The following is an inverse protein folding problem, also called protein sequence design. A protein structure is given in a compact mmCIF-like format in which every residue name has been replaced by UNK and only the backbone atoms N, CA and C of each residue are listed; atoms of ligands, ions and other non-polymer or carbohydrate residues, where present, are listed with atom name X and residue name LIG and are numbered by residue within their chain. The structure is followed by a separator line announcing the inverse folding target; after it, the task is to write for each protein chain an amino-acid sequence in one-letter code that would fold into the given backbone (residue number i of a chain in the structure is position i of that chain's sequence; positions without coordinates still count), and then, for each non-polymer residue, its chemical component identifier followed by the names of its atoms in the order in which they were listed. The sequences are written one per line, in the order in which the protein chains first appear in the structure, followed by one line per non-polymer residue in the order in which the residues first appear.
data_IF_540676640702
#
_entry.id   IF_540676640702
#
_cell.length_a   1.000
_cell.length_b   1.000
_cell.length_c   1.000
_cell.angle_alpha   90.00
_cell.angle_beta   90.00
_cell.angle_gamma   90.00
#
_symmetry.space_group_name_H-M   'P 1'
#
loop_
_entity.id
_entity.type
_entity.pdbx_description
1 polymer ?
#
# COMPACT_ATOMS: atom_id res chain seq x y z
N UNK A 1 -17.88 45.22 3.93
CA UNK A 1 -16.94 44.61 3.02
C UNK A 1 -16.06 43.91 4.35
N UNK A 2 -16.26 42.63 4.31
CA UNK A 2 -15.36 41.38 5.83
C UNK A 2 -14.16 40.85 4.83
N UNK A 3 -13.53 40.92 4.88
CA UNK A 3 -12.22 40.03 4.85
C UNK A 3 -12.17 38.72 5.30
N UNK A 4 -13.16 38.04 4.84
CA UNK A 4 -12.79 36.10 5.61
C UNK A 4 -12.26 35.55 5.09
N UNK A 5 -11.12 35.85 3.91
CA UNK A 5 -10.56 35.06 3.22
C UNK A 5 -9.03 34.28 3.95
N UNK A 6 -8.65 35.17 5.02
CA UNK A 6 -7.19 34.94 5.96
C UNK A 6 -7.46 33.60 7.16
N UNK A 7 -8.53 33.45 7.42
CA UNK A 7 -8.89 32.86 8.84
C UNK A 7 -9.04 31.00 8.23
N UNK A 8 -9.56 30.71 6.93
CA UNK A 8 -9.51 29.80 7.01
C UNK A 8 -8.59 28.83 6.26
N UNK A 9 -7.60 29.48 5.38
CA UNK A 9 -5.96 29.44 4.86
C UNK A 9 -5.31 28.89 6.18
N UNK A 10 -5.13 29.74 7.19
CA UNK A 10 -4.68 29.26 8.50
C UNK A 10 -5.30 28.03 9.28
N UNK A 11 -6.30 27.95 9.31
CA UNK A 11 -7.02 27.29 9.76
C UNK A 11 -6.89 25.57 9.41
N UNK A 12 -6.96 25.59 8.18
CA UNK A 12 -6.46 24.51 7.26
C UNK A 12 -4.60 24.03 7.26
N UNK A 13 -3.67 25.29 7.27
CA UNK A 13 -2.33 24.62 7.24
C UNK A 13 -2.59 24.26 9.07
N UNK A 14 -2.78 24.75 9.87
CA UNK A 14 -2.64 24.28 11.24
C UNK A 14 -2.69 22.48 11.72
N UNK A 15 -4.93 22.48 10.15
CA UNK A 15 -4.83 21.13 11.04
C UNK A 15 -4.22 20.03 10.13
N UNK A 16 -3.36 20.20 9.24
CA UNK A 16 -2.28 19.18 8.81
C UNK A 16 -1.29 19.11 9.68
N UNK A 17 -0.60 20.03 9.99
CA UNK A 17 0.28 20.19 11.00
C UNK A 17 0.07 19.18 12.66
N UNK A 18 -1.04 19.33 12.62
CA UNK A 18 -2.13 18.28 14.19
C UNK A 18 -2.50 17.48 13.32
N UNK A 19 -2.36 16.45 12.82
CA UNK A 19 -2.21 15.53 12.23
C UNK A 19 -1.11 14.44 12.24
N UNK A 20 -2.06 13.18 12.79
CA UNK A 20 -0.86 11.95 12.93
C UNK A 20 -1.12 10.53 11.93
N UNK A 21 -0.12 10.50 10.97
CA UNK A 21 -0.56 9.26 9.95
C UNK A 21 -0.13 8.29 11.24
N UNK A 22 -0.85 7.26 10.79
CA UNK A 22 -0.57 5.75 11.02
C UNK A 22 -1.19 4.92 10.04
N UNK A 23 0.10 4.29 9.49
CA UNK A 23 0.18 3.14 8.02
C UNK A 23 -0.10 1.83 9.00
N UNK A 24 -1.04 0.84 8.04
CA UNK A 24 -0.89 -0.31 8.97
C UNK A 24 -0.23 -0.96 7.55
N UNK A 25 1.12 -1.08 7.33
CA UNK A 25 1.99 -1.93 6.75
C UNK A 25 1.68 -3.24 7.22
N UNK A 26 1.05 -3.87 7.75
CA UNK A 26 1.52 -5.29 8.42
C UNK A 26 0.49 -6.43 8.28
N UNK A 27 0.09 -7.62 8.71
CA UNK A 27 -0.58 -8.58 7.99
C UNK A 27 -1.96 -8.86 8.38
N UNK A 28 -2.70 -7.65 8.59
CA UNK A 28 -4.17 -7.56 9.31
C UNK A 28 -4.69 -7.11 7.46
N UNK A 29 -3.74 -7.42 6.15
CA UNK A 29 -4.40 -6.91 4.60
C UNK A 29 -4.25 -8.28 4.04
N UNK A 30 -4.51 -8.16 2.65
CA UNK A 30 -4.07 -9.38 1.48
C UNK A 30 -2.75 -10.07 1.46
N UNK A 31 -3.21 -11.15 1.51
CA UNK A 31 -1.86 -12.24 1.57
C UNK A 31 -1.38 -12.62 0.02
N UNK A 32 -0.18 -11.74 -0.44
CA UNK A 32 0.03 -12.48 -1.92
C UNK A 32 0.85 -13.57 -1.96
N UNK A 33 0.38 -14.48 -1.05
CA UNK A 33 1.08 -15.87 -0.99
C UNK A 33 2.82 -15.67 -0.44
N UNK A 34 3.67 -16.58 -1.43
CA UNK A 34 4.88 -16.56 -1.03
C UNK A 34 5.79 -15.34 -1.12
N UNK A 35 5.20 -13.80 -1.83
CA UNK A 35 5.66 -12.63 -1.85
C UNK A 35 5.52 -12.41 -0.39
N UNK A 36 4.70 -12.35 0.62
CA UNK A 36 4.05 -12.07 1.74
C UNK A 36 4.49 -12.60 2.70
N UNK A 37 4.97 -14.00 2.35
CA UNK A 37 5.67 -14.98 3.29
C UNK A 37 6.52 -14.30 4.08
N UNK A 38 7.91 -13.45 3.66
CA UNK A 38 9.03 -12.93 4.24
C UNK A 38 8.60 -11.36 4.35
N UNK A 39 7.97 -11.16 4.11
CA UNK A 39 7.75 -9.33 3.88
C UNK A 39 5.89 -8.72 4.49
N UNK A 40 6.09 -7.52 5.02
CA UNK A 40 4.75 -7.18 5.36
C UNK A 40 4.13 -6.72 3.88
N UNK A 41 3.21 -6.51 3.74
CA UNK A 41 1.61 -6.28 2.65
C UNK A 41 2.91 -4.64 2.54
N UNK A 42 3.42 -4.05 3.20
CA UNK A 42 3.80 -2.33 2.89
C UNK A 42 5.64 -2.50 1.99
N UNK A 43 6.05 -3.39 2.21
CA UNK A 43 7.01 -4.02 1.63
C UNK A 43 7.17 -4.72 0.55
N UNK A 44 6.18 -4.80 -0.28
CA UNK A 44 5.82 -5.72 -1.28
C UNK A 44 6.33 -4.78 -2.68
N UNK A 45 7.23 -5.38 -3.38
CA UNK A 45 7.97 -4.58 -4.50
C UNK A 45 7.05 -3.63 -5.64
N UNK A 46 6.61 -2.90 -6.36
CA UNK A 46 5.81 -2.24 -7.25
C UNK A 46 6.80 -1.24 -8.09
N UNK A 47 6.09 -1.03 -9.25
CA UNK A 47 6.70 -0.15 -10.03
C UNK A 47 8.14 -0.25 -10.16
N UNK A 48 8.73 -1.16 -10.88
CA UNK A 48 9.79 -1.59 -10.65
C UNK A 48 11.01 -1.30 -9.98
N UNK A 49 10.87 0.07 -8.91
CA UNK A 49 11.28 0.36 -8.26
C UNK A 49 11.18 0.72 -6.17
N UNK A 50 9.73 0.87 -5.99
CA UNK A 50 8.80 1.18 -5.34
C UNK A 50 8.43 0.36 -4.34
N UNK A 51 7.72 0.61 -3.05
CA UNK A 51 7.27 -0.53 -2.68
C UNK A 51 5.74 -0.07 -2.02
N UNK A 52 4.32 -0.44 -1.85
CA UNK A 52 3.09 -0.13 -1.18
C UNK A 52 3.36 1.12 -0.44
N UNK A 53 3.97 0.55 0.45
CA UNK A 53 4.05 1.39 1.57
C UNK A 53 4.90 3.23 1.40
N UNK A 54 5.59 3.20 0.10
CA UNK A 54 6.07 4.45 -0.59
C UNK A 54 5.60 5.43 -1.29
N UNK A 55 3.78 5.37 -1.66
CA UNK A 55 2.90 5.56 -1.85
C UNK A 55 2.28 6.54 -0.76
N UNK A 56 1.65 5.50 -0.20
CA UNK A 56 0.81 6.17 1.25
C UNK A 56 2.08 7.04 2.53
N UNK A 57 3.15 7.07 2.59
CA UNK A 57 3.42 7.68 3.37
C UNK A 57 4.00 8.98 2.32
N UNK A 58 4.20 8.86 0.76
CA UNK A 58 4.54 10.27 0.12
C UNK A 58 3.41 11.52 0.37
N UNK A 59 2.17 10.40 -0.06
CA UNK A 59 0.74 10.95 0.18
C UNK A 59 0.64 11.52 1.63
N UNK A 60 1.31 11.24 2.45
CA UNK A 60 1.36 11.44 3.87
C UNK A 60 1.90 13.09 4.13
N UNK A 61 3.08 12.93 3.51
CA UNK A 61 4.20 13.71 3.73
C UNK A 61 3.85 15.36 2.98
N UNK A 62 3.56 14.57 1.31
CA UNK A 62 2.93 15.85 0.17
C UNK A 62 1.32 16.54 0.72
N UNK A 63 0.77 15.97 1.94
CA UNK A 63 -0.31 16.32 2.65
C UNK A 63 -0.01 16.95 3.46
N UNK A 64 1.36 17.42 4.33
CA UNK A 64 2.07 18.09 5.00
C UNK A 64 1.88 17.63 6.57
N UNK A 65 1.82 15.84 6.30
CA UNK A 65 1.51 15.37 7.64
C UNK A 65 3.36 14.53 8.27
N UNK A 66 3.70 15.16 8.82
CA UNK A 66 5.17 15.27 9.80
C UNK A 66 5.72 14.20 10.65
N UNK A 67 4.47 13.64 11.22
CA UNK A 67 4.82 12.81 11.88
C UNK A 67 3.93 11.19 11.62
N UNK A 68 4.66 10.04 11.54
CA UNK A 68 4.17 9.16 11.42
C UNK A 68 4.54 7.89 11.93
N UNK A 69 3.20 7.25 12.06
CA UNK A 69 3.30 5.75 13.17
C UNK A 69 3.33 4.62 12.35
N UNK A 70 4.33 3.49 12.34
CA UNK A 70 3.93 2.56 11.57
C UNK A 70 4.04 1.14 12.38
N UNK A 71 2.89 0.71 12.93
CA UNK A 71 2.70 -0.53 13.82
C UNK A 71 3.08 -1.37 13.02
N UNK A 72 3.85 -2.44 13.52
CA UNK A 72 4.60 -3.85 12.81
C UNK A 72 4.59 -4.95 13.66
N UNK A 73 4.14 -6.42 12.96
CA UNK A 73 4.54 -7.56 13.31
C UNK A 73 5.30 -8.37 13.46
N UNK A 74 5.21 -9.61 12.21
CA UNK A 74 6.22 -10.27 12.26
C UNK A 74 7.08 -10.14 10.45
N UNK A 75 8.16 -10.48 10.40
CA UNK A 75 8.63 -10.06 9.23
C UNK A 75 9.08 -8.81 8.76
N UNK A 76 9.35 -7.60 9.48
CA UNK A 76 9.22 -6.29 9.56
C UNK A 76 10.47 -5.79 8.55
N UNK A 77 11.55 -6.81 9.15
CA UNK A 77 13.09 -6.36 8.94
C UNK A 77 13.26 -5.46 7.41
N UNK A 78 12.25 -6.35 6.24
CA UNK A 78 12.48 -5.66 5.07
C UNK A 78 11.78 -4.41 4.95
N UNK A 79 10.97 -3.76 5.55
CA UNK A 79 10.33 -2.54 5.66
C UNK A 79 11.06 -1.72 6.69
N UNK A 80 11.65 -2.12 7.23
CA UNK A 80 12.48 -1.16 8.55
C UNK A 80 13.80 -1.06 7.43
N UNK A 81 14.67 -2.22 6.65
CA UNK A 81 15.54 -1.79 5.54
C UNK A 81 14.98 -0.74 4.44
N UNK A 82 14.15 -1.02 4.28
CA UNK A 82 13.67 0.07 2.94
C UNK A 82 13.29 1.30 3.50
N UNK A 83 12.75 1.58 4.95
CA UNK A 83 12.39 2.84 5.47
C UNK A 83 13.29 3.75 5.86
N UNK A 84 14.42 2.99 6.45
CA UNK A 84 15.80 3.42 7.12
C UNK A 84 15.01 4.29 8.29
N UNK A 85 15.50 5.63 8.26
CA UNK A 85 15.21 6.72 9.30
C UNK A 85 14.12 7.54 8.93
N UNK A 86 13.43 7.61 7.22
CA UNK A 86 12.58 8.18 6.86
C UNK A 86 13.04 9.67 6.06
N UNK A 87 14.39 9.22 5.62
CA UNK A 87 15.13 10.82 5.07
C UNK A 87 14.57 10.75 3.80
N UNK A 88 14.47 9.88 3.14
CA UNK A 88 13.61 10.03 2.25
C UNK A 88 12.25 10.80 1.67
N UNK A 89 11.78 10.90 2.83
CA UNK A 89 10.57 11.48 3.14
C UNK A 89 10.68 12.57 3.50
N UNK A 90 11.48 13.23 4.27
CA UNK A 90 11.93 14.20 5.15
C UNK A 90 11.19 14.22 6.70
N UNK A 91 11.00 12.76 7.03
CA UNK A 91 10.61 12.08 8.17
C UNK A 91 12.18 11.84 9.56
N UNK A 92 13.05 12.47 8.76
CA UNK A 92 14.09 11.99 9.91
C UNK A 92 14.33 13.44 10.73
N UNK A 93 13.67 13.31 11.44
CA UNK A 93 13.67 14.95 12.32
C UNK A 93 13.58 14.77 14.02
N UNK A 94 13.98 15.04 14.68
CA UNK A 94 14.52 15.02 16.23
C UNK A 94 12.68 15.23 16.93
N UNK A 95 11.67 15.61 16.34
CA UNK A 95 10.54 15.65 16.60
C UNK A 95 9.92 15.65 15.50
N UNK A 96 8.90 14.59 15.79
CA UNK A 96 7.43 14.55 14.92
C UNK A 96 8.68 12.91 14.06
N UNK A 97 8.77 13.25 12.50
CA UNK A 97 8.75 12.04 11.64
C UNK A 97 8.36 10.43 11.68
N UNK A 98 9.64 9.46 11.21
CA UNK A 98 9.08 8.61 11.18
C UNK A 98 9.17 7.56 12.54
N UNK A 99 7.97 6.77 12.91
CA UNK A 99 8.49 5.92 14.15
C UNK A 99 7.61 4.72 13.74
N UNK A 100 8.61 3.90 13.55
CA UNK A 100 8.31 2.28 13.37
C UNK A 100 8.00 1.50 14.71
N UNK A 101 7.25 0.95 15.20
CA UNK A 101 6.79 0.58 16.26
C UNK A 101 6.50 -1.25 16.27
N UNK A 102 7.37 -1.58 16.72
CA UNK A 102 7.30 -3.18 16.78
C UNK A 102 6.39 -3.81 18.05
N UNK A 103 6.17 -4.73 17.77
CA UNK A 103 5.14 -5.39 18.73
C UNK A 103 5.98 -5.91 19.97
N UNK A 104 6.06 -4.87 20.61
CA UNK A 104 6.70 -4.78 22.00
C UNK A 104 5.35 -5.17 22.82
N UNK A 105 5.13 -6.10 23.43
CA UNK A 105 4.54 -6.21 24.73
C UNK A 105 5.17 -7.06 25.81
N UNK A 106 5.42 -6.17 26.78
CA UNK A 106 6.12 -6.77 28.21
C UNK A 106 6.27 -8.33 28.45
N UNK A 107 5.46 -9.03 27.67
CA UNK A 107 5.46 -10.04 28.18
C UNK A 107 5.28 -10.99 26.92
N UNK A 108 4.99 -10.93 26.03
CA UNK A 108 4.86 -11.95 24.93
C UNK A 108 4.99 -11.39 23.58
N UNK A 109 5.53 -11.56 22.67
CA UNK A 109 5.33 -11.48 21.31
C UNK A 109 3.70 -11.99 20.99
N UNK A 110 3.32 -11.23 20.61
CA UNK A 110 1.60 -11.25 19.91
C UNK A 110 1.36 -10.93 18.50
N UNK A 111 0.71 -12.26 17.93
CA UNK A 111 0.62 -12.44 16.44
C UNK A 111 -1.04 -11.30 16.06
N UNK A 112 -1.20 -10.42 15.84
CA UNK A 112 -2.13 -9.77 16.14
C UNK A 112 -3.48 -10.51 14.87
N UNK A 113 -4.75 -10.41 15.02
CA UNK A 113 -5.39 -11.20 14.29
C UNK A 113 -6.20 -9.78 13.43
N UNK A 114 -5.83 -8.55 14.03
CA UNK A 114 -6.77 -7.80 13.16
C UNK A 114 -6.64 -6.51 13.73
N UNK A 115 -6.88 -5.19 12.90
CA UNK A 115 -6.64 -4.02 13.70
C UNK A 115 -6.60 -3.12 14.55
N UNK A 116 -7.93 -3.80 15.37
CA UNK A 116 -7.87 -3.44 16.71
C UNK A 116 -6.83 -4.00 17.99
N UNK A 117 -6.35 -4.95 17.83
CA UNK A 117 -5.41 -5.93 18.96
C UNK A 117 -3.82 -5.69 18.54
N UNK A 118 -3.30 -4.62 16.89
CA UNK A 118 -2.35 -3.85 16.12
C UNK A 118 -2.49 -2.41 16.81
N UNK A 119 -4.10 -1.85 17.08
CA UNK A 119 -3.84 -0.60 17.50
C UNK A 119 -3.28 -0.36 19.06
N UNK A 120 -4.60 -1.90 19.86
CA UNK A 120 -4.29 -1.38 21.17
C UNK A 120 -2.49 -1.81 21.52
N UNK A 121 -1.65 -2.37 20.96
CA UNK A 121 -0.64 -2.68 21.20
C UNK A 121 0.46 -1.23 20.94
N UNK A 122 -0.28 -0.30 20.42
CA UNK A 122 0.56 0.96 19.77
C UNK A 122 -0.17 2.00 20.82
N UNK A 123 -0.88 1.41 22.07
CA UNK A 123 -2.06 2.84 22.44
C UNK A 123 -0.91 3.58 23.15
N UNK A 124 0.08 3.30 23.96
CA UNK A 124 1.08 4.13 24.54
C UNK A 124 1.75 5.59 23.62
N UNK A 125 1.77 5.05 22.10
CA UNK A 125 2.75 5.93 21.06
C UNK A 125 1.24 6.78 21.32
N UNK A 126 0.37 6.32 20.82
CA UNK A 126 -0.99 6.96 20.10
C UNK A 126 -1.37 8.19 21.71
N UNK A 127 -0.97 7.95 22.52
CA UNK A 127 -1.63 8.34 23.94
C UNK A 127 -0.42 9.94 23.98
N UNK A 128 0.89 9.40 24.03
CA UNK A 128 2.23 10.20 24.11
C UNK A 128 2.19 11.42 23.02
N UNK A 129 1.18 11.29 21.47
CA UNK A 129 1.34 12.01 20.81
C UNK A 129 0.14 13.41 21.14
N UNK A 130 0.37 14.64 20.19
CA UNK A 130 -0.32 15.60 20.69
C UNK A 130 -1.43 16.12 19.77
N UNK A 131 -1.33 15.64 18.72
CA UNK A 131 -1.73 15.54 17.19
C UNK A 131 -3.70 15.57 17.46
N UNK A 132 -4.27 16.30 17.17
CA UNK A 132 -5.78 16.50 17.45
C UNK A 132 -6.32 15.24 16.63
N UNK A 133 -5.80 15.39 15.42
CA UNK A 133 -6.48 14.03 13.99
C UNK A 133 -5.68 13.09 13.77
N UNK A 134 -6.32 12.06 13.30
CA UNK A 134 -5.55 10.46 12.92
C UNK A 134 -5.74 10.31 11.62
N UNK A 135 -5.16 10.33 10.54
CA UNK A 135 -5.45 9.40 9.22
C UNK A 135 -4.58 8.29 9.22
N UNK A 136 -5.53 7.28 8.87
CA UNK A 136 -5.17 5.67 9.13
C UNK A 136 -5.27 5.03 7.84
N UNK A 137 -4.46 4.33 6.92
CA UNK A 137 -4.42 4.07 5.77
C UNK A 137 -3.31 2.18 5.79
N UNK A 138 -4.02 1.64 5.15
CA UNK A 138 -3.37 0.45 4.62
C UNK A 138 -2.68 1.18 3.64
N UNK A 139 -1.54 -0.31 3.37
CA UNK A 139 -0.83 -0.51 2.06
C UNK A 139 -1.08 -0.91 0.90
N UNK A 140 -2.08 -1.73 1.06
CA UNK A 140 -2.28 -2.69 -0.08
C UNK A 140 -2.94 -1.92 -1.13
N UNK A 141 -3.24 -0.49 -1.73
CA UNK A 141 -3.45 0.60 -2.81
C UNK A 141 -2.65 1.62 -3.21
N UNK A 142 -2.09 1.57 -4.21
CA UNK A 142 -1.11 2.64 -4.58
C UNK A 142 -1.52 3.57 -5.36
N UNK A 143 -2.11 4.70 -5.11
CA UNK A 143 -2.67 6.01 -6.08
C UNK A 143 -1.95 6.74 -5.09
N UNK A 144 -2.35 8.31 -5.96
CA UNK A 144 -1.72 10.02 -5.91
C UNK A 144 -2.94 10.29 -5.09
N UNK A 145 -2.65 10.21 -3.44
CA UNK A 145 -4.04 10.96 -3.01
C UNK A 145 -3.37 11.99 -1.81
N UNK A 146 -4.70 13.15 -2.15
CA UNK A 146 -4.50 14.01 -1.11
C UNK A 146 -5.40 14.14 -0.07
N UNK A 147 -4.78 14.10 1.13
CA UNK A 147 -4.99 13.86 2.68
C UNK A 147 -5.51 15.05 3.04
N UNK A 148 -5.09 16.33 2.25
CA UNK A 148 -5.80 17.65 2.50
C UNK A 148 -7.23 17.72 2.35
N UNK A 149 -7.71 17.20 0.99
CA UNK A 149 -8.78 17.69 0.59
C UNK A 149 -9.76 16.64 1.60
N UNK A 150 -9.34 15.35 1.73
CA UNK A 150 -9.90 14.35 3.08
C UNK A 150 -10.22 15.02 4.41
N UNK A 151 -9.42 15.61 5.04
CA UNK A 151 -9.16 16.48 6.30
C UNK A 151 -10.10 17.70 6.44
N UNK A 152 -10.26 18.19 5.48
CA UNK A 152 -10.56 19.84 4.72
C UNK A 152 -12.13 19.28 5.12
N UNK A 153 -12.62 18.15 4.63
CA UNK A 153 -14.24 17.53 4.23
C UNK A 153 -14.92 17.00 5.81
N UNK A 154 -13.61 16.29 6.23
CA UNK A 154 -14.08 16.03 7.73
C UNK A 154 -13.98 16.98 8.63
N UNK A 155 -13.01 18.03 8.96
CA UNK A 155 -13.65 19.14 9.81
C UNK A 155 -14.91 20.15 9.34
N UNK A 156 -15.27 20.29 8.02
CA UNK A 156 -16.01 21.15 7.84
C UNK A 156 -17.58 20.91 7.70
N UNK A 157 -17.59 19.00 7.73
CA UNK A 157 -18.56 18.35 7.82
C UNK A 157 -19.23 17.89 9.67
N UNK A 158 -18.02 18.08 10.42
CA UNK A 158 -18.19 17.97 11.68
C UNK A 158 -18.00 16.87 11.99
N UNK A 159 -17.70 15.71 11.15
CA UNK A 159 -17.57 14.00 10.96
C UNK A 159 -17.26 13.70 12.02
N UNK A 160 -17.40 12.66 12.91
CA UNK A 160 -16.60 11.77 13.91
C UNK A 160 -15.60 10.94 12.91
N UNK A 161 -16.00 10.31 12.07
CA UNK A 161 -15.27 8.97 11.14
C UNK A 161 -15.62 9.87 9.96
N UNK A 162 -14.17 9.99 8.96
CA UNK A 162 -14.24 9.80 7.07
C UNK A 162 -13.89 8.65 6.97
N UNK A 163 -14.07 8.33 5.89
CA UNK A 163 -13.56 7.07 5.34
C UNK A 163 -13.47 7.15 3.65
N UNK A 164 -12.68 6.89 3.27
CA UNK A 164 -12.58 6.80 2.27
C UNK A 164 -13.18 5.65 1.51
N UNK A 165 -13.48 5.70 -0.19
CA UNK A 165 -14.19 5.01 -1.21
C UNK A 165 -14.16 5.26 -2.25
N UNK A 166 -13.95 3.96 -3.48
CA UNK A 166 -14.09 4.20 -4.58
C UNK A 166 -15.66 3.98 -4.95
N UNK A 167 -15.83 4.29 -5.93
CA UNK A 167 -17.30 3.46 -7.45
C UNK A 167 -16.90 2.61 -8.11
N UNK A 168 -16.29 0.94 -7.85
CA UNK A 168 -16.91 0.25 -8.86
C UNK A 168 -16.88 -1.27 -8.21
N UNK A 169 -16.78 -2.47 -9.57
CA UNK A 169 -17.03 -3.91 -8.87
C UNK A 169 -16.18 -3.77 -8.00
N UNK A 170 -16.72 -4.77 -7.18
CA UNK A 170 -15.53 -5.51 -5.77
C UNK A 170 -14.86 -6.46 -6.81
N UNK A 171 -13.47 -6.07 -6.47
CA UNK A 171 -12.34 -6.83 -7.32
C UNK A 171 -12.35 -8.20 -7.01
N UNK A 172 -12.25 -9.56 -8.12
CA UNK A 172 -12.15 -10.42 -7.93
C UNK A 172 -11.10 -10.98 -6.81
N UNK A 173 -10.14 -10.17 -6.87
CA UNK A 173 -9.11 -10.55 -5.80
C UNK A 173 -9.29 -9.98 -4.76
N UNK A 174 -10.38 -9.46 -4.09
CA UNK A 174 -10.63 -8.94 -2.87
C UNK A 174 -11.89 -10.20 -2.29
N UNK A 175 -12.68 -10.83 -3.43
CA UNK A 175 -13.72 -12.14 -3.10
C UNK A 175 -12.97 -12.96 -2.59
N UNK A 176 -11.54 -13.43 -3.74
CA UNK A 176 -10.80 -14.86 -3.39
C UNK A 176 -9.71 -14.60 -2.33
N UNK A 177 -9.43 -13.29 -1.73
CA UNK A 177 -8.92 -13.75 -0.81
C UNK A 177 -9.59 -13.31 0.45
N UNK A 178 -10.76 -13.39 0.73
CA UNK A 178 -11.47 -13.50 2.07
C UNK A 178 -11.75 -15.59 2.11
N UNK A 179 -11.40 -15.79 1.49
CA UNK A 179 -11.57 -17.24 1.33
C UNK A 179 -10.63 -18.31 1.38
N UNK A 180 -9.26 -17.46 1.46
CA UNK A 180 -7.84 -17.79 1.61
C UNK A 180 -7.33 -17.19 2.94
N UNK A 181 -7.40 -16.49 3.10
CA UNK A 181 -6.69 -15.31 4.19
C UNK A 181 -8.11 -14.99 5.06
N UNK A 182 -9.30 -15.23 5.40
CA UNK A 182 -10.12 -14.54 5.88
C UNK A 182 -9.91 -12.52 6.26
N UNK A 183 -9.39 -12.17 4.80
CA UNK A 183 -9.10 -10.66 4.23
C UNK A 183 -10.68 -10.23 4.19
N UNK A 184 -10.76 -9.53 5.01
CA UNK A 184 -12.28 -8.69 5.03
C UNK A 184 -12.38 -7.38 3.94
N UNK A 185 -12.95 -7.49 3.36
CA UNK A 185 -13.63 -6.01 2.48
C UNK A 185 -14.96 -5.46 3.00
N UNK A 186 -15.02 -3.88 2.70
CA UNK A 186 -15.78 -3.73 3.16
C UNK A 186 -16.49 -2.66 1.74
N UNK A 187 -18.19 -2.84 1.75
CA UNK A 187 -18.81 -1.53 1.00
C UNK A 187 -19.84 -0.71 1.79
N UNK A 188 -20.08 0.01 1.29
CA UNK A 188 -20.80 1.38 2.15
C UNK A 188 -22.29 1.89 1.35
N UNK A 189 -23.09 1.46 1.84
CA UNK A 189 -24.49 2.55 2.04
C UNK A 189 -24.71 3.52 2.07
N UNK A 190 -24.74 4.83 1.34
CA UNK A 190 -24.60 5.88 1.43
C UNK A 190 -26.10 6.74 1.22
N UNK A 191 -26.31 7.43 2.29
CA UNK A 191 -27.52 8.44 2.44
C UNK A 191 -26.58 9.65 2.48
N UNK A 192 -26.90 10.34 0.98
CA UNK A 192 -26.28 11.63 1.30
C UNK A 192 -24.68 11.27 0.65
N UNK A 193 -23.48 12.08 1.93
CA UNK A 193 -22.97 11.97 2.19
C UNK A 193 -22.28 11.13 3.08
N UNK A 194 -23.18 10.76 4.10
CA UNK A 194 -23.09 10.14 5.38
C UNK A 194 -23.31 8.21 4.90
N UNK A 195 -22.35 7.75 5.25
CA UNK A 195 -22.45 5.96 5.53
C UNK A 195 -23.00 5.86 6.29
N UNK A 196 -24.92 5.27 5.88
CA UNK A 196 -25.41 4.80 7.06
C UNK A 196 -25.54 3.18 7.36
N UNK A 197 -24.76 2.31 6.31
CA UNK A 197 -24.55 1.02 6.96
C UNK A 197 -23.05 0.40 5.98
N UNK A 198 -22.17 -0.22 6.92
CA UNK A 198 -20.74 -0.88 6.38
C UNK A 198 -21.52 -2.57 6.04
N UNK A 199 -21.72 -2.89 5.42
CA UNK A 199 -21.44 -4.20 4.79
C UNK A 199 -19.74 -4.97 4.43
N UNK A 200 -19.66 -6.13 5.48
CA UNK A 200 -18.34 -6.96 5.71
C UNK A 200 -19.07 -8.21 4.16
N UNK A 201 -17.62 -8.36 3.59
CA UNK A 201 -17.70 -9.15 2.26
C UNK A 201 -18.51 -9.23 1.51
N UNK A 202 -19.50 -8.12 1.34
CA UNK A 202 -20.85 -8.29 0.17
C UNK A 202 -21.28 -8.97 -0.96
N UNK A 203 -21.68 -9.93 -1.35
CA UNK A 203 -21.73 -10.66 -2.56
C UNK A 203 -22.50 -9.84 -3.76
N UNK A 204 -22.88 -8.89 -3.44
CA UNK A 204 -23.69 -8.42 -4.40
C UNK A 204 -22.38 -7.83 -5.68
N UNK A 205 -23.27 -7.71 -6.84
CA UNK A 205 -22.62 -7.50 -7.93
C UNK A 205 -22.98 -5.69 -8.58
N UNK A 206 -22.03 -5.63 -9.60
CA UNK A 206 -22.03 -4.59 -10.12
C UNK A 206 -21.56 -3.41 -9.31
N UNK A 207 -21.63 -2.47 -9.34
CA UNK A 207 -20.65 -0.84 -8.90
C UNK A 207 -21.09 -0.62 -7.44
N UNK A 208 -20.14 -1.09 -6.60
CA UNK A 208 -20.08 -0.81 -4.84
C UNK A 208 -19.57 0.42 -4.63
N UNK A 209 -19.51 1.48 -3.52
CA UNK A 209 -18.62 2.09 -2.90
C UNK A 209 -18.15 1.33 -1.82
N UNK A 210 -16.63 1.02 -2.63
CA UNK A 210 -16.00 -0.30 -1.96
C UNK A 210 -14.84 0.81 -1.31
N UNK A 211 -14.40 0.72 0.10
CA UNK A 211 -13.53 1.04 1.08
C UNK A 211 -12.27 0.76 1.04
N UNK A 212 -11.65 1.87 0.79
CA UNK A 212 -10.07 2.25 0.73
C UNK A 212 -9.31 1.91 1.67
N UNK A 213 -9.78 1.56 2.64
CA UNK A 213 -9.58 1.09 4.02
C UNK A 213 -8.43 2.70 4.69
N UNK A 214 -8.84 3.64 4.17
CA UNK A 214 -8.12 4.88 4.49
C UNK A 214 -9.65 5.51 5.56
N UNK A 215 -8.91 6.35 6.53
CA UNK A 215 -10.04 6.75 7.75
C UNK A 215 -9.20 8.16 8.38
N UNK A 216 -9.96 9.37 8.61
CA UNK A 216 -9.55 10.42 9.10
C UNK A 216 -11.07 10.32 10.25
N UNK A 217 -10.27 10.67 11.59
CA UNK A 217 -10.86 10.74 12.87
C UNK A 217 -9.96 11.81 14.05
N UNK A 218 -10.66 12.09 15.16
CA UNK A 218 -9.76 12.47 15.98
C UNK A 218 -9.30 11.68 17.21
N UNK A 219 -7.70 11.85 17.22
CA UNK A 219 -7.21 10.85 18.12
C UNK A 219 -8.04 10.12 19.13
N UNK A 220 -8.25 11.12 19.92
CA UNK A 220 -9.25 10.98 21.36
C UNK A 220 -10.34 9.62 20.76
N UNK A 221 -10.89 9.91 19.97
CA UNK A 221 -12.15 8.87 19.40
C UNK A 221 -11.45 7.46 19.44
N UNK A 222 -10.45 7.50 18.32
CA UNK A 222 -9.70 6.19 18.46
C UNK A 222 -9.12 5.59 19.02
N UNK A 223 -8.76 6.21 20.09
CA UNK A 223 -8.03 5.56 21.54
C UNK A 223 -9.31 5.38 22.55
N UNK A 224 -10.01 5.91 22.87
CA UNK A 224 -11.67 5.33 23.13
C UNK A 224 -12.23 4.28 22.68
N UNK A 225 -12.34 4.04 21.42
CA UNK A 225 -13.00 2.79 20.74
C UNK A 225 -11.68 1.72 20.25
N UNK A 226 -10.64 2.25 20.59
CA UNK A 226 -9.42 0.83 20.34
C UNK A 226 -9.41 0.38 21.85
N UNK A 227 -9.65 0.96 22.73
CA UNK A 227 -9.91 0.33 24.55
C UNK A 227 -10.88 -0.30 24.79
N UNK A 228 -12.45 0.80 24.26
CA UNK A 228 -13.44 -0.47 24.32
C UNK A 228 -13.53 -1.62 23.73
N UNK A 229 -13.29 -1.87 22.25
CA UNK A 229 -12.97 -2.38 21.10
C UNK A 229 -11.78 -3.82 21.96
N UNK A 230 -10.94 -3.53 22.40
CA UNK A 230 -9.98 -4.38 22.71
C UNK A 230 -10.43 -5.16 24.46
N UNK A 231 -11.38 -4.57 24.80
CA UNK A 231 -12.02 -5.26 26.53
C UNK A 231 -12.90 -5.82 25.55
N UNK A 232 -13.83 -5.87 24.37
CA UNK A 232 -14.73 -6.94 24.11
C UNK A 232 -14.37 -7.43 23.23
N UNK A 233 -12.62 -8.16 22.68
CA UNK A 233 -12.23 -8.76 21.91
C UNK A 233 -12.67 -8.72 20.76
N UNK A 234 -13.20 -7.24 20.32
CA UNK A 234 -13.13 -7.04 19.02
C UNK A 234 -11.71 -7.27 17.80
N UNK A 235 -11.69 -7.85 17.47
CA UNK A 235 -10.38 -7.97 16.09
C UNK A 235 -10.67 -6.50 14.96
N UNK A 236 -11.78 -6.78 14.36
CA UNK A 236 -12.00 -5.75 13.18
C UNK A 236 -12.32 -4.44 13.44
N UNK A 237 -11.57 -3.37 13.15
CA UNK A 237 -11.90 -2.08 13.32
C UNK A 237 -13.35 -1.87 12.44
N UNK A 238 -13.19 -2.34 10.98
CA UNK A 238 -14.15 -1.91 10.60
C UNK A 238 -15.91 -2.60 10.86
N UNK A 239 -15.61 -3.58 10.81
CA UNK A 239 -16.92 -4.94 10.88
C UNK A 239 -17.24 -4.54 12.69
N UNK A 240 -16.48 -4.52 14.00
CA UNK A 240 -16.99 -4.86 14.96
C UNK A 240 -16.75 -3.31 15.68
N UNK A 241 -16.29 -2.29 14.99
CA UNK A 241 -15.88 -0.78 15.94
C UNK A 241 -16.83 -0.24 15.10
N UNK A 242 -17.03 -0.05 14.12
CA UNK A 242 -17.42 1.32 12.99
C UNK A 242 -18.63 0.51 13.02
N UNK A 243 -18.69 -0.74 12.04
CA UNK A 243 -19.98 -1.29 11.25
C UNK A 243 -21.27 -0.68 12.90
N UNK A 244 -21.40 -1.30 13.99
CA UNK A 244 -22.56 -1.63 14.74
C UNK A 244 -22.44 0.10 15.09
N UNK A 245 -21.86 0.96 15.07
CA UNK A 245 -22.00 2.43 15.57
C UNK A 245 -22.47 3.51 14.28
N UNK A 246 -22.73 3.03 13.13
CA UNK A 246 -23.31 3.86 12.05
C UNK A 246 -24.46 4.45 12.52
N UNK A 247 -25.07 4.38 13.58
CA UNK A 247 -26.31 5.09 13.87
C UNK A 247 -26.00 6.44 14.63
N UNK A 248 -25.39 5.79 14.94
CA UNK A 248 -24.62 6.97 16.82
C UNK A 248 -23.31 7.89 16.19
N UNK A 249 -22.54 7.54 15.53
CA UNK A 249 -21.75 8.24 15.01
C UNK A 249 -22.14 8.91 13.73
N UNK A 250 -21.13 10.35 13.19
CA UNK A 250 -21.58 10.95 12.21
C UNK A 250 -19.92 10.52 11.27
N UNK A 251 -20.29 9.24 10.94
CA UNK A 251 -19.18 8.58 9.89
C UNK A 251 -19.80 9.25 8.13
N UNK A 252 -18.79 9.96 7.33
CA UNK A 252 -18.55 10.62 6.01
C UNK A 252 -18.03 9.51 5.60
N UNK A 253 -18.77 9.88 4.02
CA UNK A 253 -17.67 8.99 3.12
C UNK A 253 -17.21 10.64 2.38
N UNK A 254 -15.67 9.66 1.74
CA UNK A 254 -14.54 10.69 0.68
C UNK A 254 -14.66 9.61 -0.07
N UNK A 255 -15.46 10.20 -1.34
CA UNK A 255 -14.90 9.52 -2.86
C UNK A 255 -13.77 9.99 -3.37
N UNK A 256 -12.81 9.11 -3.95
CA UNK A 256 -11.68 8.92 -4.16
C UNK A 256 -12.36 8.75 -5.53
N UNK A 257 -11.84 9.46 -6.36
CA UNK A 257 -12.03 9.50 -8.06
C UNK A 257 -10.61 8.83 -9.02
N UNK A 258 -9.43 9.43 -8.68
CA UNK A 258 -8.56 8.94 -9.14
C UNK A 258 -8.00 7.39 -9.35
N UNK A 259 -6.98 7.27 -10.82
CA UNK A 259 -6.37 6.28 -10.06
C UNK A 259 -6.26 5.27 -8.78
N UNK A 260 -6.16 4.23 -9.06
CA UNK A 260 -6.07 2.95 -7.67
C UNK A 260 -5.22 1.70 -8.32
N UNK A 261 -3.82 1.50 -7.78
CA UNK A 261 -3.61 0.04 -8.19
C UNK A 261 -3.75 -0.75 -6.79
N UNK A 262 -5.17 -1.48 -6.89
CA UNK A 262 -5.62 -2.55 -6.08
C UNK A 262 -5.28 -3.97 -5.80
N UNK A 263 -4.13 -4.07 -4.46
CA UNK A 263 -3.23 -5.52 -4.83
C UNK A 263 -3.87 -6.18 -3.26
N UNK A 264 -4.60 -7.11 -3.91
CA UNK A 264 -5.01 -8.01 -3.14
C UNK A 264 -4.87 -9.68 -2.92
N UNK A 265 -4.37 -9.76 -4.37
CA UNK A 265 -3.62 -11.13 -4.68
C UNK A 265 -2.70 -11.32 -5.58
N UNK A 266 -2.45 -12.52 -6.04
CA UNK A 266 -0.99 -12.45 -6.73
C UNK A 266 -1.52 -11.87 -8.33
N UNK A 267 -2.62 -12.37 -8.60
CA UNK A 267 -3.58 -12.27 -10.55
C UNK A 267 -3.37 -10.39 -10.26
N UNK A 268 -3.98 -9.98 -9.24
CA UNK A 268 -4.18 -8.63 -9.08
C UNK A 268 -2.57 -7.69 -8.77
N UNK A 269 -1.79 -8.05 -8.11
CA UNK A 269 -0.39 -8.35 -8.16
C UNK A 269 0.22 -8.03 -9.50
N UNK A 270 0.11 -9.07 -10.08
CA UNK A 270 0.32 -9.40 -11.33
C UNK A 270 -0.01 -7.91 -12.68
N UNK A 271 -1.48 -7.91 -12.68
CA UNK A 271 -2.51 -7.09 -13.53
C UNK A 271 -2.02 -5.78 -13.16
N UNK A 272 -1.83 -4.91 -12.10
CA UNK A 272 -1.93 -3.82 -11.36
C UNK A 272 -0.12 -2.80 -12.07
N UNK A 273 0.55 -4.05 -11.74
CA UNK A 273 1.85 -4.26 -12.62
C UNK A 273 1.59 -3.81 -13.75
N UNK A 274 1.44 -5.07 -14.64
CA UNK A 274 1.26 -4.50 -16.20
C UNK A 274 0.13 -3.52 -16.51
N UNK A 275 -0.41 -3.18 -15.80
CA UNK A 275 -0.91 -1.63 -16.08
C UNK A 275 -0.23 -0.49 -16.06
N UNK A 276 0.74 -0.64 -15.40
CA UNK A 276 1.72 0.62 -15.59
C UNK A 276 2.31 0.70 -16.84
N UNK A 277 2.50 -0.21 -17.27
CA UNK A 277 3.03 0.00 -18.63
C UNK A 277 2.74 0.89 -19.82
N UNK A 278 1.28 0.97 -19.27
CA UNK A 278 0.17 1.78 -20.10
C UNK A 278 0.15 3.43 -19.82
N UNK A 279 0.73 4.95 -20.45
CA UNK A 279 1.44 6.15 -20.45
C UNK A 279 0.46 6.59 -19.46
N UNK A 280 -1.10 6.04 -19.80
CA UNK A 280 -1.97 6.65 -18.63
C UNK A 280 -2.45 6.50 -17.45
N UNK A 281 -1.69 5.32 -17.26
CA UNK A 281 -1.68 4.69 -15.98
C UNK A 281 -0.23 5.30 -14.95
N UNK A 282 0.56 4.94 -15.12
CA UNK A 282 1.90 5.61 -15.25
C UNK A 282 1.74 7.12 -14.98
N UNK A 283 1.20 7.93 -15.58
CA UNK A 283 1.08 9.51 -15.37
C UNK A 283 -0.21 9.39 -14.23
N UNK A 284 -1.13 9.21 -14.12
CA UNK A 284 -2.05 8.76 -12.78
C UNK A 284 -1.68 8.63 -11.85
N UNK A 285 -0.61 8.10 -11.52
CA UNK A 285 0.25 7.57 -10.55
C UNK A 285 1.51 8.44 -9.99
N UNK A 286 2.34 9.20 -10.87
CA UNK A 286 3.35 9.57 -10.76
C UNK A 286 3.15 11.36 -11.23
N UNK A 287 2.42 11.47 -12.05
CA UNK A 287 2.45 12.98 -12.98
C UNK A 287 1.98 13.50 -11.92
N UNK A 288 1.26 13.32 -10.31
CA UNK A 288 0.73 14.45 -9.46
C UNK A 288 1.40 14.38 -8.27
N UNK A 289 1.52 14.79 -7.44
CA UNK A 289 2.56 14.97 -6.16
C UNK A 289 3.26 14.00 -6.06
N UNK A 290 4.51 14.19 -5.67
CA UNK A 290 5.68 13.73 -6.16
C UNK A 290 5.96 11.78 -5.31
N UNK A 291 6.10 10.79 -6.07
CA UNK A 291 6.55 9.44 -5.06
C UNK A 291 7.90 9.07 -4.60
N UNK A 292 7.69 9.38 -3.36
CA UNK A 292 9.39 9.36 -3.08
C UNK A 292 9.62 7.95 -2.66
N UNK A 293 10.86 7.50 -2.98
CA UNK A 293 11.26 5.90 -2.48
C UNK A 293 12.96 5.81 -2.22
N UNK A 294 13.19 4.30 -1.91
CA UNK A 294 14.43 4.71 -1.29
C UNK A 294 16.06 5.16 -2.44
N UNK A 295 16.54 5.70 -2.63
CA UNK A 295 17.58 5.95 -2.97
C UNK A 295 18.79 4.75 -2.88
N UNK A 296 19.34 4.47 -4.19
CA UNK A 296 20.41 3.77 -4.58
C UNK A 296 21.36 4.13 -5.15
N UNK A 297 23.00 3.92 -5.17
CA UNK A 297 23.57 4.50 -5.85
C UNK A 297 23.85 3.40 -6.71
N UNK A 298 23.02 2.64 -7.47
CA UNK A 298 23.20 1.38 -8.36
C UNK A 298 23.49 2.34 -9.78
N UNK A 299 24.51 1.35 -10.63
CA UNK A 299 25.14 1.63 -11.76
C UNK A 299 23.82 2.25 -12.86
N UNK A 300 23.80 3.04 -13.83
CA UNK A 300 22.70 2.90 -15.35
C UNK A 300 22.23 1.97 -15.88
N UNK A 301 21.39 1.75 -16.12
CA UNK A 301 20.87 0.09 -16.84
C UNK A 301 21.82 0.41 -18.09
N UNK A 302 22.16 -0.88 -18.69
CA UNK A 302 23.00 -1.02 -19.64
C UNK A 302 22.32 -2.11 -20.66
N UNK A 303 21.96 -1.81 -21.90
CA UNK A 303 21.47 -2.32 -23.16
C UNK A 303 23.02 -2.65 -23.84
N UNK A 304 22.81 -3.91 -23.91
CA UNK A 304 24.40 -4.32 -24.62
C UNK A 304 24.34 -4.86 -26.37
N UNK A 305 24.99 -4.80 -27.23
CA UNK A 305 24.73 -4.06 -28.64
C UNK A 305 23.52 -5.79 -28.74
N UNK A 306 22.91 -5.65 -29.83
CA UNK A 306 22.14 -6.77 -30.05
C UNK A 306 21.02 -7.06 -29.24
N UNK A 307 20.61 -6.24 -28.19
CA UNK A 307 19.28 -6.50 -26.96
C UNK A 307 18.60 -6.24 -28.14
N UNK A 308 17.26 -6.34 -27.31
CA UNK A 308 16.02 -6.08 -27.97
C UNK A 308 15.06 -5.77 -26.34
N UNK A 309 14.20 -4.55 -26.52
CA UNK A 309 13.33 -4.25 -25.68
C UNK A 309 12.08 -3.40 -25.87
N UNK A 310 11.01 -3.90 -26.14
CA UNK A 310 10.00 -3.08 -26.69
C UNK A 310 8.88 -3.12 -25.31
N UNK A 311 8.61 -2.20 -25.04
CA UNK A 311 7.31 -1.58 -23.69
C UNK A 311 7.94 -2.48 -22.66
N UNK A 312 8.79 -1.72 -22.03
CA UNK A 312 9.26 -2.39 -20.51
C UNK A 312 9.40 -0.86 -19.91
N UNK A 313 9.35 -1.22 -18.44
CA UNK A 313 9.60 -0.62 -17.29
C UNK A 313 10.85 -0.89 -16.54
N UNK A 314 12.14 -0.29 -16.41
CA UNK A 314 13.49 -0.93 -16.37
C UNK A 314 14.39 -0.36 -14.95
N UNK A 315 14.43 -0.76 -13.96
CA UNK A 315 15.29 0.13 -13.60
C UNK A 315 16.57 -0.01 -13.14
N UNK A 316 17.59 0.88 -12.00
CA UNK A 316 18.44 1.04 -12.24
C UNK A 316 19.39 -0.13 -12.26
N UNK A 317 20.49 -0.45 -12.57
CA UNK A 317 21.33 -1.65 -12.34
C UNK A 317 21.42 -2.45 -13.25
N UNK A 318 20.40 -2.40 -14.20
CA UNK A 318 20.40 -3.59 -14.90
C UNK A 318 20.84 -3.95 -16.11
N UNK A 319 21.59 -5.18 -16.79
CA UNK A 319 22.18 -5.50 -17.99
C UNK A 319 21.49 -6.51 -18.97
N UNK A 320 21.22 -6.14 -19.74
CA UNK A 320 20.46 -6.65 -20.68
C UNK A 320 20.78 -6.58 -22.56
N UNK A 321 21.43 -7.81 -22.36
CA UNK A 321 21.93 -9.01 -23.44
C UNK A 321 20.71 -9.82 -24.41
N UNK A 322 19.61 -10.06 -23.73
CA UNK A 322 18.67 -10.59 -24.30
C UNK A 322 17.14 -9.74 -24.87
N UNK A 323 16.09 -9.99 -25.39
CA UNK A 323 14.81 -9.81 -25.63
C UNK A 323 14.07 -9.62 -24.44
N UNK A 324 13.39 -8.36 -24.31
CA UNK A 324 12.69 -8.22 -23.56
C UNK A 324 10.99 -7.72 -23.94
N UNK A 325 10.16 -7.79 -23.85
CA UNK A 325 8.78 -7.26 -24.22
C UNK A 325 7.48 -7.76 -23.09
N UNK A 326 6.92 -6.53 -22.99
CA UNK A 326 5.76 -6.43 -21.98
C UNK A 326 6.29 -6.55 -20.84
N UNK A 327 7.29 -5.79 -20.31
CA UNK A 327 7.88 -6.15 -18.80
C UNK A 327 8.05 -5.13 -18.06
N UNK A 328 8.62 -5.97 -16.81
CA UNK A 328 8.91 -5.11 -15.54
C UNK A 328 10.11 -5.87 -15.02
N UNK A 329 11.15 -5.06 -15.06
CA UNK A 329 12.51 -5.41 -14.37
C UNK A 329 12.73 -4.05 -13.00
N UNK A 330 13.13 -4.91 -12.39
CA UNK A 330 13.77 -4.09 -10.68
C UNK A 330 14.91 -4.24 -10.76
N UNK A 331 15.70 -3.41 -10.17
CA UNK A 331 17.38 -2.99 -9.69
C UNK A 331 17.97 -4.56 -10.06
N UNK A 332 18.95 -4.43 -10.81
CA UNK A 332 19.87 -5.17 -10.83
C UNK A 332 19.76 -6.67 -11.75
N UNK A 333 18.67 -6.93 -12.21
CA UNK A 333 17.77 -7.60 -13.24
C UNK A 333 19.16 -7.59 -14.03
N UNK A 334 19.14 -8.94 -14.64
CA UNK A 334 20.87 -9.23 -15.79
C UNK A 334 19.59 -10.53 -16.37
N UNK A 335 19.91 -10.12 -17.84
CA UNK A 335 19.00 -10.65 -18.88
C UNK A 335 20.22 -11.21 -19.74
N UNK A 336 20.70 -12.48 -20.37
CA UNK A 336 21.87 -12.90 -20.74
C UNK A 336 21.52 -13.21 -21.94
N UNK A 337 22.62 -13.05 -23.19
CA UNK A 337 21.98 -12.87 -24.50
C UNK A 337 21.74 -14.32 -25.22
N UNK A 338 20.79 -13.99 -26.03
CA UNK A 338 19.99 -15.12 -26.31
C UNK A 338 18.79 -15.63 -25.46
N UNK A 339 18.63 -14.83 -24.04
CA UNK A 339 17.82 -15.29 -23.41
C UNK A 339 16.08 -13.82 -23.74
N UNK A 340 14.89 -14.56 -23.70
CA UNK A 340 14.11 -13.89 -23.89
C UNK A 340 12.83 -13.80 -22.71
N UNK A 341 12.28 -12.75 -22.72
CA UNK A 341 11.66 -12.23 -21.58
C UNK A 341 10.39 -11.92 -22.10
N UNK A 342 9.20 -11.74 -21.74
CA UNK A 342 8.21 -11.50 -22.06
C UNK A 342 7.18 -11.79 -20.85
N UNK A 343 6.03 -10.83 -20.83
CA UNK A 343 4.90 -10.49 -20.06
C UNK A 343 5.31 -10.86 -18.54
N UNK A 344 6.80 -10.58 -18.25
CA UNK A 344 7.13 -11.05 -16.69
C UNK A 344 7.22 -9.79 -15.59
N UNK A 345 7.40 -10.01 -14.23
CA UNK A 345 8.07 -8.85 -13.40
C UNK A 345 8.73 -10.02 -12.62
N UNK A 346 10.19 -9.15 -12.85
CA UNK A 346 11.23 -10.03 -12.78
C UNK A 346 12.01 -8.71 -11.56
N UNK A 347 11.92 -9.21 -9.88
CA UNK A 347 12.31 -8.60 -8.96
C UNK A 347 14.22 -8.56 -8.67
N UNK A 348 14.38 -7.85 -8.19
CA UNK A 348 15.49 -7.31 -7.39
C UNK A 348 16.55 -8.85 -7.71
N UNK A 349 17.73 -8.04 -8.52
CA UNK A 349 18.89 -9.05 -8.72
C UNK A 349 18.71 -10.16 -9.17
N UNK A 350 17.37 -10.44 -10.02
CA UNK A 350 17.18 -11.92 -10.63
C UNK A 350 17.61 -11.70 -11.93
N UNK A 351 18.52 -13.21 -11.71
CA UNK A 351 18.98 -13.27 -13.47
C UNK A 351 18.51 -14.12 -14.52
N UNK A 352 18.74 -14.02 -15.51
CA UNK A 352 18.30 -14.57 -16.83
C UNK A 352 19.09 -15.19 -17.74
N UNK A 353 19.45 -17.13 -17.32
CA UNK A 353 21.17 -16.85 -18.01
C UNK A 353 20.33 -17.03 -19.42
N UNK A 354 21.89 -17.56 -20.21
CA UNK A 354 21.83 -17.87 -21.63
C UNK A 354 20.60 -18.37 -23.05
N UNK A 355 19.97 -18.11 -23.66
CA UNK A 355 18.91 -19.09 -24.06
C UNK A 355 17.30 -19.06 -23.21
N UNK A 356 17.55 -18.69 -22.09
CA UNK A 356 16.34 -19.09 -20.88
C UNK A 356 15.06 -18.17 -21.77
N UNK A 357 13.85 -18.96 -21.98
CA UNK A 357 12.73 -18.42 -22.49
C UNK A 357 11.75 -18.29 -20.85
N UNK A 358 11.61 -17.21 -20.78
CA UNK A 358 10.35 -16.95 -19.86
C UNK A 358 8.97 -16.31 -20.23
N UNK A 359 7.86 -16.72 -19.84
CA UNK A 359 6.59 -16.11 -20.34
C UNK A 359 5.54 -16.05 -19.22
N UNK A 360 5.43 -15.09 -18.34
CA UNK A 360 4.26 -14.52 -17.45
C UNK A 360 4.43 -15.55 -16.33
N UNK A 361 5.60 -14.88 -16.17
CA UNK A 361 6.72 -15.24 -14.63
C UNK A 361 6.64 -13.66 -14.11
N UNK A 362 6.51 -14.02 -12.59
CA UNK A 362 6.89 -13.18 -11.41
C UNK A 362 7.99 -13.97 -10.76
N UNK A 363 9.22 -13.31 -10.80
CA UNK A 363 9.89 -13.81 -10.10
C UNK A 363 10.59 -13.08 -8.76
N UNK A 364 10.58 -13.45 -7.75
CA UNK A 364 10.89 -12.78 -6.61
C UNK A 364 12.30 -12.29 -6.80
N UNK A 365 13.16 -11.80 -5.15
CA UNK A 365 14.40 -11.51 -5.47
C UNK A 365 15.26 -12.50 -5.60
N UNK A 366 16.50 -12.29 -5.98
CA UNK A 366 17.91 -13.08 -6.08
C UNK A 366 17.32 -14.78 -6.57
N UNK A 367 16.66 -14.91 -8.16
CA UNK A 367 16.13 -15.87 -8.38
C UNK A 367 17.32 -16.03 -9.70
N UNK A 368 17.81 -17.33 -9.86
CA UNK A 368 18.14 -17.59 -11.11
C UNK A 368 17.25 -18.20 -12.12
N UNK A 369 17.43 -18.51 -13.29
CA UNK A 369 16.55 -19.02 -14.34
C UNK A 369 18.04 -19.75 -15.10
N UNK A 370 18.11 -21.10 -15.16
CA UNK A 370 19.13 -21.48 -15.64
C UNK A 370 18.74 -21.72 -17.24
N UNK A 371 20.77 -21.65 -17.81
CA UNK A 371 20.62 -21.77 -19.32
C UNK A 371 19.66 -22.32 -19.88
N UNK A 372 19.16 -21.90 -21.30
CA UNK A 372 18.28 -22.59 -21.93
C UNK A 372 16.61 -23.29 -21.27
N UNK A 373 16.64 -22.44 -20.23
CA UNK A 373 15.04 -22.99 -19.29
C UNK A 373 13.97 -22.65 -19.86
N UNK A 374 13.16 -23.16 -20.12
CA UNK A 374 11.68 -22.59 -21.02
C UNK A 374 10.37 -22.78 -19.26
N UNK A 375 10.37 -21.06 -19.30
CA UNK A 375 9.04 -21.34 -17.81
C UNK A 375 7.82 -20.50 -18.87
N UNK A 376 6.83 -21.01 -18.77
CA UNK A 376 5.10 -20.69 -19.49
C UNK A 376 4.25 -20.40 -18.57
N UNK A 377 3.81 -19.43 -17.74
CA UNK A 377 3.02 -19.22 -17.39
C UNK A 377 1.52 -19.28 -18.38
N UNK A 378 0.42 -18.22 -17.73
CA UNK A 378 -0.53 -17.69 -18.36
C UNK A 378 -0.76 -16.23 -17.93
N UNK A 379 -1.86 -15.12 -18.63
CA UNK A 379 -2.27 -14.08 -17.77
C UNK A 379 -3.05 -14.39 -16.62
N UNK A 380 -3.90 -15.37 -17.13
CA UNK A 380 -4.90 -15.83 -15.84
C UNK A 380 -4.45 -16.69 -14.29
N UNK A 381 -3.04 -17.16 -14.74
CA UNK A 381 -2.42 -17.62 -14.01
C UNK A 381 -0.80 -17.40 -14.10
N UNK A 382 0.30 -16.45 -13.65
CA UNK A 382 1.46 -16.17 -13.70
C UNK A 382 1.75 -17.13 -13.05
N UNK A 383 3.41 -17.96 -13.56
CA UNK A 383 4.35 -18.79 -12.65
C UNK A 383 5.43 -17.78 -11.70
N UNK A 384 4.81 -17.88 -10.57
CA UNK A 384 5.59 -17.55 -9.22
C UNK A 384 6.86 -18.18 -8.88
N UNK A 385 8.02 -17.39 -8.87
CA UNK A 385 9.39 -18.47 -8.46
C UNK A 385 9.80 -17.71 -7.25
N UNK A 386 10.14 -18.10 -6.08
CA UNK A 386 9.85 -17.48 -4.65
C UNK A 386 11.68 -17.57 -4.84
N UNK A 387 11.84 -16.75 -3.75
CA UNK A 387 13.15 -15.78 -3.35
C UNK A 387 14.58 -16.96 -3.08
N UNK A 388 15.49 -16.27 -3.21
CA UNK A 388 16.81 -17.25 -3.44
C UNK A 388 17.01 -18.43 -4.43
N UNK A 389 15.57 -18.73 -5.29
CA UNK A 389 15.34 -20.06 -5.91
C UNK A 389 16.48 -20.15 -7.35
N UNK A 390 17.01 -21.31 -7.24
CA UNK A 390 17.71 -21.69 -9.04
C UNK A 390 16.86 -22.55 -9.72
N UNK A 391 16.16 -22.17 -10.74
CA UNK A 391 15.26 -23.49 -11.26
C UNK A 391 15.38 -23.22 -13.16
#
# INVERSE_FOLDING_TARGET
IGNDGGTGYFRRRYAMNDTLGIIMAGNSGPELGEITRSRPMGAVPVASRYRLVDFILSNMVNSGIDRVGIPTQTHYRSLMDHLGSGREWDLARKKGGLNIVPPYSEKKIQVYSGRVEALANVLDFLKWQKEKYVVMADTNIACNFDFKEMLNQHIESGADVTAAYTKQPIPEGVRSSYEKTNYLHYTFSMAGQKISKIFVNSEEHGVQNVSMNIYVMERKLLIDEIKKGFVLGNKFFERDVLAPQTEKLNIQGYEFTGYQARIDDMKSYFDENMKLLKDENLDSLFSGNPIYTKVRDDNPTRYINGSKAKNVMVADGCVIEGEIENSILFRGVKVAKGAKVKNCILMQDTVIEAGAEIEYVVSDKYVTVSEGKQLKGTDSFPVFIAKDQVV
#
